data_IF_452992923174
#
_entry.id   IF_452992923174
#
_cell.length_a   1.000
_cell.length_b   1.000
_cell.length_c   1.000
_cell.angle_alpha   90.00
_cell.angle_beta   90.00
_cell.angle_gamma   90.00
#
_symmetry.space_group_name_H-M   'P 1'
#
loop_
_entity.id
_entity.type
_entity.pdbx_description
1 polymer ?
#
# COMPACT_ATOMS: atom_id res chain seq x y z
N UNK A 1 2.85 4.32 -22.11
CA UNK A 1 2.10 3.62 -21.04
C UNK A 1 0.78 3.45 -22.10
N UNK A 2 0.46 1.88 -21.99
CA UNK A 2 -0.57 1.43 -22.42
C UNK A 2 -1.76 1.02 -21.17
N UNK A 3 -2.73 1.37 -21.02
CA UNK A 3 -4.02 1.24 -19.95
C UNK A 3 -3.92 -0.63 -19.65
N UNK A 4 -3.29 -0.89 -18.87
CA UNK A 4 -3.44 -2.26 -18.42
C UNK A 4 -5.03 -2.41 -18.03
N UNK A 5 -5.58 -3.23 -18.96
CA UNK A 5 -7.47 -3.82 -18.47
C UNK A 5 -6.95 -5.02 -17.55
N UNK A 6 -7.98 -4.44 -16.87
CA UNK A 6 -8.19 -4.79 -15.42
C UNK A 6 -9.79 -5.51 -15.36
N UNK A 7 -10.43 -6.57 -15.23
CA UNK A 7 -11.30 -7.17 -14.86
C UNK A 7 -12.06 -6.50 -13.99
N UNK A 8 -13.42 -6.26 -13.96
CA UNK A 8 -14.24 -6.13 -12.97
C UNK A 8 -14.31 -6.63 -11.37
N UNK A 9 -14.48 -6.03 -10.56
CA UNK A 9 -14.50 -6.76 -9.40
C UNK A 9 -13.19 -7.71 -9.01
N UNK A 10 -11.90 -7.41 -9.42
CA UNK A 10 -10.58 -7.89 -9.27
C UNK A 10 -9.43 -7.46 -8.61
N UNK A 11 -9.34 -6.88 -7.25
CA UNK A 11 -8.80 -6.46 -6.07
C UNK A 11 -7.72 -7.23 -6.33
N UNK A 12 -7.50 -8.67 -6.77
CA UNK A 12 -6.11 -9.09 -6.37
C UNK A 12 -5.24 -8.85 -8.00
N UNK A 13 -5.93 -8.63 -9.06
CA UNK A 13 -5.06 -8.06 -9.94
C UNK A 13 -4.95 -6.28 -10.12
N UNK A 14 -5.52 -5.84 -8.93
CA UNK A 14 -5.27 -4.27 -9.01
C UNK A 14 -3.76 -3.87 -7.85
N UNK A 15 -2.67 -3.86 -8.83
CA UNK A 15 -1.66 -3.37 -7.58
C UNK A 15 -1.75 -2.68 -6.29
N UNK A 16 -2.57 -1.00 -6.78
CA UNK A 16 -2.94 -0.36 -5.37
C UNK A 16 -3.39 -0.95 -4.66
N UNK A 17 -4.69 -2.06 -5.03
CA UNK A 17 -5.07 -2.23 -3.84
C UNK A 17 -4.29 -3.35 -2.91
N UNK A 18 -3.75 -4.21 -3.41
CA UNK A 18 -2.50 -5.08 -3.09
C UNK A 18 -1.57 -4.34 -1.96
N UNK A 19 -1.06 -3.51 -2.60
CA UNK A 19 -0.37 -2.45 -1.82
C UNK A 19 -1.23 -1.55 -0.25
N UNK A 20 -2.02 -1.17 -1.00
CA UNK A 20 -3.05 -0.82 0.32
C UNK A 20 -3.18 -1.67 1.48
N UNK A 21 -3.61 -3.03 0.79
CA UNK A 21 -4.13 -4.03 1.91
C UNK A 21 -2.56 -4.60 3.16
N UNK A 22 -1.19 -4.44 2.19
CA UNK A 22 -0.04 -4.58 2.70
C UNK A 22 0.14 -3.59 4.06
N UNK A 23 -0.20 -2.44 3.85
CA UNK A 23 0.19 -0.85 4.31
C UNK A 23 -0.90 -0.97 5.47
N UNK A 24 -2.27 -1.44 5.69
CA UNK A 24 -2.94 -1.34 6.70
C UNK A 24 -3.18 -2.38 7.22
N UNK A 25 -2.54 -3.91 7.00
CA UNK A 25 -2.38 -4.63 8.12
C UNK A 25 -1.17 -5.37 8.36
N UNK A 26 -0.17 -4.85 7.56
CA UNK A 26 1.08 -6.06 7.74
C UNK A 26 1.99 -4.27 7.98
N UNK A 27 2.12 -3.12 8.03
CA UNK A 27 3.36 -2.38 7.75
C UNK A 27 2.61 -1.19 8.61
N UNK A 28 1.39 -0.92 8.92
CA UNK A 28 1.31 0.24 9.48
C UNK A 28 0.50 0.05 11.41
N UNK A 29 1.86 0.39 12.27
CA UNK A 29 1.61 0.39 13.58
C UNK A 29 0.20 0.80 13.90
N UNK A 30 -0.42 -0.02 15.12
CA UNK A 30 -1.08 0.46 15.52
C UNK A 30 -0.92 2.46 15.96
N UNK A 31 0.14 2.56 16.51
CA UNK A 31 0.37 4.07 16.46
C UNK A 31 -0.20 5.11 15.87
N UNK A 32 0.42 5.02 14.12
CA UNK A 32 -0.43 5.26 13.20
C UNK A 32 -1.75 5.66 12.93
N UNK A 33 -2.50 4.61 13.83
CA UNK A 33 -3.83 5.34 13.61
C UNK A 33 -4.37 6.05 14.90
N UNK A 34 -3.32 6.80 15.56
CA UNK A 34 -3.55 7.38 16.93
C UNK A 34 -4.19 9.41 16.40
N UNK A 35 -3.70 9.65 15.12
CA UNK A 35 -4.27 10.70 14.76
C UNK A 35 -4.14 10.71 13.10
N UNK A 36 -4.80 11.53 12.56
CA UNK A 36 -4.91 11.83 10.76
C UNK A 36 -3.27 12.17 10.30
N UNK A 37 -2.70 13.15 11.33
CA UNK A 37 -0.70 13.63 11.11
C UNK A 37 -0.33 12.33 10.98
N UNK A 38 -0.04 11.61 11.58
CA UNK A 38 0.53 10.50 12.34
C UNK A 38 0.34 9.67 11.15
N UNK A 39 -1.23 9.45 10.65
CA UNK A 39 -1.31 8.02 9.40
C UNK A 39 -0.77 8.66 8.67
N UNK A 40 -0.97 9.77 8.33
CA UNK A 40 -0.12 10.29 6.91
C UNK A 40 1.59 10.68 6.91
N UNK A 41 2.21 10.99 8.05
CA UNK A 41 3.54 10.39 8.31
C UNK A 41 4.41 9.36 7.65
N UNK A 42 3.72 8.17 8.56
CA UNK A 42 3.71 6.58 8.52
C UNK A 42 3.26 6.15 7.15
N UNK A 43 2.10 6.69 6.46
CA UNK A 43 1.83 6.62 5.10
C UNK A 43 3.03 6.83 3.67
N UNK A 44 3.73 8.43 4.18
CA UNK A 44 4.93 8.78 3.40
C UNK A 44 6.06 8.01 3.72
N UNK A 45 6.58 7.52 5.01
CA UNK A 45 7.45 7.14 5.47
C UNK A 45 7.50 5.98 4.40
N UNK A 46 6.41 4.81 4.23
CA UNK A 46 6.05 3.43 3.57
C UNK A 46 6.19 3.99 2.25
N UNK A 47 6.04 5.36 1.82
CA UNK A 47 6.26 5.00 0.32
C UNK A 47 7.07 5.32 0.00
N UNK A 48 8.11 6.59 0.33
CA UNK A 48 9.59 6.60 0.38
C UNK A 48 10.65 5.53 0.19
N UNK A 49 9.94 4.73 1.08
CA UNK A 49 10.73 3.16 1.31
C UNK A 49 10.76 2.39 0.67
N UNK A 50 9.13 2.30 0.28
CA UNK A 50 8.97 1.22 -0.79
C UNK A 50 9.46 0.82 -1.98
N UNK A 51 9.79 -0.44 -1.91
CA UNK A 51 10.36 -0.97 -2.78
C UNK A 51 12.25 -1.50 -2.57
N UNK A 52 12.63 -0.66 -1.46
CA UNK A 52 13.69 -0.78 -0.33
C UNK A 52 13.38 -1.69 0.92
N UNK A 53 12.16 -1.25 1.87
CA UNK A 53 12.19 -1.84 3.10
C UNK A 53 10.99 -2.25 3.12
N UNK A 54 10.34 -1.91 2.14
CA UNK A 54 8.74 -2.45 1.93
C UNK A 54 8.58 -3.10 0.67
N UNK A 55 8.78 -3.98 0.43
CA UNK A 55 8.96 -5.05 -0.63
C UNK A 55 7.31 -5.83 -0.99
N UNK A 56 6.55 -5.84 -2.28
CA UNK A 56 5.72 -6.89 -2.41
C UNK A 56 6.47 -7.44 -3.64
N UNK A 57 6.26 -8.70 -3.41
CA UNK A 57 6.01 -10.15 -4.90
C UNK A 57 4.89 -9.71 -5.33
N UNK A 58 4.76 -9.14 -6.56
CA UNK A 58 3.81 -9.48 -7.45
C UNK A 58 3.30 -10.31 -8.53
N UNK A 59 4.24 -11.84 -7.51
CA UNK A 59 4.57 -12.92 -8.84
C UNK A 59 2.76 -13.65 -9.50
#
# INVERSE_FOLDING_TARGET
MYPKFLPKYSPELNLIEILWQKMKYEWLPFAAYTSFNKLQEWVDEILLNFGSQYVIEFS
#
